data_IF_480598628158
#
_entry.id   IF_480598628158
#
_cell.length_a   1.000
_cell.length_b   1.000
_cell.length_c   1.000
_cell.angle_alpha   90.00
_cell.angle_beta   90.00
_cell.angle_gamma   90.00
#
_symmetry.space_group_name_H-M   'P 1'
#
loop_
_entity.id
_entity.type
_entity.pdbx_description
1 polymer ?
#
# COMPACT_ATOMS: atom_id res chain seq x y z
N UNK A 1 -10.96 21.42 -18.89
CA UNK A 1 -10.13 20.21 -18.49
C UNK A 1 -8.87 20.66 -19.58
N UNK A 2 -7.71 21.00 -18.76
CA UNK A 2 -6.67 21.25 -19.08
C UNK A 2 -5.82 19.45 -19.43
N UNK A 3 -6.63 18.81 -19.92
CA UNK A 3 -5.71 17.35 -20.26
C UNK A 3 -4.08 17.25 -20.83
N UNK A 4 -3.99 18.37 -21.27
CA UNK A 4 -2.78 17.88 -21.51
C UNK A 4 -1.45 18.64 -20.54
N UNK A 5 -2.07 19.41 -19.64
CA UNK A 5 -1.29 19.57 -18.36
C UNK A 5 -1.07 19.07 -17.74
N UNK A 6 -1.61 17.51 -17.42
CA UNK A 6 -1.15 16.80 -16.62
C UNK A 6 0.10 15.61 -16.72
N UNK A 7 0.75 16.13 -15.92
CA UNK A 7 2.53 14.98 -16.08
C UNK A 7 2.44 14.24 -15.18
N UNK A 8 3.00 12.56 -14.89
CA UNK A 8 2.86 11.70 -14.33
C UNK A 8 3.61 12.03 -13.15
N UNK A 9 4.23 13.24 -12.78
CA UNK A 9 4.53 13.37 -11.32
C UNK A 9 3.68 14.17 -10.41
N UNK A 10 2.82 14.66 -10.96
CA UNK A 10 1.51 15.39 -10.43
C UNK A 10 0.35 14.45 -10.54
N UNK A 11 0.45 13.56 -11.31
CA UNK A 11 -1.00 13.00 -11.94
C UNK A 11 -1.78 12.67 -10.84
N UNK A 12 -1.25 12.09 -9.82
CA UNK A 12 -2.20 11.39 -9.01
C UNK A 12 -3.03 12.75 -7.99
N UNK A 13 -2.58 14.11 -7.93
CA UNK A 13 -2.99 14.98 -7.05
C UNK A 13 -3.83 16.41 -8.01
N UNK A 14 -3.17 16.76 -9.04
CA UNK A 14 -3.90 17.11 -10.10
C UNK A 14 -5.05 16.73 -10.08
N UNK A 15 -5.04 15.30 -10.77
CA UNK A 15 -6.82 14.07 -11.18
C UNK A 15 -7.86 14.78 -9.69
N UNK A 16 -6.99 14.36 -8.41
CA UNK A 16 -7.44 14.86 -7.65
C UNK A 16 -8.30 16.03 -6.98
N UNK A 17 -7.31 17.03 -7.87
CA UNK A 17 -7.38 19.06 -7.80
C UNK A 17 -8.45 19.13 -8.46
N UNK A 18 -8.27 18.55 -9.89
CA UNK A 18 -9.35 18.70 -10.78
C UNK A 18 -10.66 18.44 -10.42
N UNK A 19 -10.61 17.32 -9.88
CA UNK A 19 -12.29 16.66 -9.28
C UNK A 19 -12.40 17.98 -7.86
N UNK A 20 -11.66 18.20 -7.00
CA UNK A 20 -12.16 18.78 -5.83
C UNK A 20 -12.46 20.21 -6.11
N UNK A 21 -11.73 20.85 -7.66
CA UNK A 21 -12.07 22.18 -8.18
C UNK A 21 -13.59 22.51 -8.52
N UNK A 22 -14.60 21.58 -8.80
CA UNK A 22 -15.60 21.78 -8.56
C UNK A 22 -16.61 20.54 -7.42
N UNK A 23 -16.28 19.76 -7.08
CA UNK A 23 -16.59 18.78 -5.75
C UNK A 23 -16.00 19.11 -4.32
N UNK A 24 -15.65 20.59 -4.48
CA UNK A 24 -14.91 21.22 -2.84
C UNK A 24 -15.53 20.40 -1.65
N UNK A 25 -16.89 20.41 -1.29
CA UNK A 25 -17.20 19.41 -0.58
C UNK A 25 -17.19 18.37 0.13
N UNK A 26 -16.77 17.28 -1.15
CA UNK A 26 -16.97 15.78 -1.28
C UNK A 26 -15.91 15.43 -0.27
N UNK A 27 -14.78 15.63 0.23
CA UNK A 27 -14.26 15.39 1.09
C UNK A 27 -14.67 15.26 2.74
N UNK A 28 -15.48 16.20 2.88
CA UNK A 28 -16.34 16.12 4.52
C UNK A 28 -17.31 15.03 3.93
N UNK A 29 -18.15 14.99 2.39
CA UNK A 29 -19.16 14.20 2.74
C UNK A 29 -18.67 12.59 2.70
N UNK A 30 -17.52 12.41 2.15
CA UNK A 30 -17.01 11.07 2.21
C UNK A 30 -16.25 11.26 4.02
N UNK A 31 -16.25 11.47 4.80
CA UNK A 31 -15.74 11.55 6.13
C UNK A 31 -17.09 11.24 6.66
N UNK A 32 -18.40 11.30 6.30
CA UNK A 32 -19.35 10.86 6.90
C UNK A 32 -19.85 9.17 7.11
N UNK A 33 -19.18 8.93 5.67
CA UNK A 33 -19.30 7.14 5.96
C UNK A 33 -18.10 6.52 5.44
N UNK A 34 -17.55 6.91 5.27
CA UNK A 34 -15.79 6.09 5.10
C UNK A 34 -15.13 6.45 6.00
N UNK A 35 -14.57 5.48 6.97
CA UNK A 35 -13.65 5.31 7.82
C UNK A 35 -12.08 5.70 6.94
N UNK A 36 -11.44 6.29 7.50
CA UNK A 36 -9.81 6.99 7.68
C UNK A 36 -10.09 7.50 6.02
N UNK A 37 -11.26 8.06 5.74
CA UNK A 37 -11.28 9.15 4.49
C UNK A 37 -10.05 9.81 4.08
N UNK A 38 -9.18 10.78 4.73
CA UNK A 38 -8.11 11.34 4.32
C UNK A 38 -7.28 10.17 3.55
N UNK A 39 -6.90 9.22 4.44
CA UNK A 39 -6.20 8.42 3.57
C UNK A 39 -6.52 7.16 2.91
N UNK A 40 -7.69 7.09 2.65
CA UNK A 40 -8.42 6.59 1.37
C UNK A 40 -8.09 7.24 -0.09
N UNK A 41 -8.42 8.95 0.14
CA UNK A 41 -8.48 9.71 -0.65
C UNK A 41 -7.41 9.86 -0.95
N UNK A 42 -5.67 9.86 -0.06
CA UNK A 42 -4.47 9.91 -0.58
C UNK A 42 -3.87 8.81 -1.51
N UNK A 43 -4.18 7.67 -1.16
CA UNK A 43 -4.39 6.09 -1.64
C UNK A 43 -4.95 5.77 -2.84
N UNK A 44 -6.33 6.31 -3.33
CA UNK A 44 -6.70 5.93 -3.96
C UNK A 44 -7.56 6.65 -4.92
N UNK A 45 -7.03 6.52 -6.23
CA UNK A 45 -7.97 7.63 -7.26
C UNK A 45 -9.59 7.60 -7.02
N UNK A 46 -9.99 9.18 -7.37
CA UNK A 46 -11.46 9.29 -7.59
C UNK A 46 -12.31 8.18 -8.31
N UNK A 47 -11.58 7.86 -9.26
CA UNK A 47 -12.25 7.19 -10.84
C UNK A 47 -12.08 5.44 -9.98
N UNK A 48 -11.28 5.18 -9.26
CA UNK A 48 -11.22 3.59 -8.79
C UNK A 48 -12.36 3.69 -8.16
N UNK A 49 -13.14 4.20 -7.49
CA UNK A 49 -14.37 4.18 -6.86
C UNK A 49 -15.64 4.44 -7.69
N UNK A 50 -15.45 5.49 -7.92
CA UNK A 50 -16.54 5.83 -9.27
C UNK A 50 -17.03 5.57 -10.53
N UNK A 51 -15.68 4.71 -10.66
CA UNK A 51 -16.30 3.40 -12.14
C UNK A 51 -15.64 2.43 -11.65
N UNK A 52 -16.80 2.11 -11.27
CA UNK A 52 -16.93 -0.07 -10.73
C UNK A 52 -16.90 -0.87 -11.77
N UNK A 53 -16.83 -0.67 -13.32
CA UNK A 53 -16.36 -1.57 -13.74
C UNK A 53 -15.13 -1.90 -14.48
N UNK A 54 -14.27 -0.48 -14.34
CA UNK A 54 -12.98 -0.50 -14.41
C UNK A 54 -12.28 -1.58 -14.00
N UNK A 55 -10.83 -1.99 -14.41
CA UNK A 55 -9.88 -2.54 -14.07
C UNK A 55 -8.72 -1.95 -13.43
N UNK A 56 -8.83 -1.62 -12.09
CA UNK A 56 -7.24 -1.32 -11.56
C UNK A 56 -5.99 -1.92 -11.50
N UNK A 57 -5.15 -1.15 -11.02
CA UNK A 57 -4.17 -1.55 -10.28
C UNK A 57 -3.40 -0.66 -8.76
N UNK A 58 -3.04 -1.06 -8.57
CA UNK A 58 -1.76 -0.67 -7.38
C UNK A 58 -0.11 -0.09 -8.04
N UNK A 59 -0.40 0.75 -8.21
CA UNK A 59 1.02 1.64 -8.72
C UNK A 59 1.92 1.99 -7.59
N UNK A 60 2.89 1.33 -7.21
CA UNK A 60 3.89 1.12 -6.30
C UNK A 60 4.97 2.71 -7.22
N UNK A 61 5.02 3.44 -6.42
CA UNK A 61 5.56 4.93 -7.10
C UNK A 61 6.80 5.32 -5.89
N UNK A 62 8.13 5.34 -7.02
CA UNK A 62 9.43 5.56 -6.16
C UNK A 62 9.14 6.99 -5.26
N UNK A 63 9.93 7.38 -4.52
CA UNK A 63 9.58 8.64 -3.78
C UNK A 63 11.35 8.84 -3.16
N UNK A 64 11.95 10.15 -3.56
CA UNK A 64 12.81 10.04 -2.15
C UNK A 64 12.42 10.51 -1.10
N UNK A 65 12.95 9.94 -0.12
CA UNK A 65 12.16 10.02 1.53
C UNK A 65 12.28 11.17 2.00
N UNK A 66 13.36 12.57 1.58
CA UNK A 66 13.49 14.00 2.41
C UNK A 66 12.86 14.52 1.72
N UNK A 67 13.22 14.85 0.11
CA UNK A 67 12.45 15.69 -0.62
C UNK A 67 10.87 15.10 -0.79
N UNK A 68 10.60 14.22 -0.97
CA UNK A 68 9.09 14.05 -0.67
C UNK A 68 8.35 13.82 -2.23
N UNK A 69 9.97 14.03 -2.98
CA UNK A 69 9.47 14.12 -4.67
C UNK A 69 9.21 12.63 -5.02
N UNK A 70 9.11 12.64 -6.63
CA UNK A 70 8.70 11.26 -6.95
C UNK A 70 10.08 11.17 -7.98
N UNK A 71 10.76 9.85 -7.94
CA UNK A 71 12.12 9.76 -8.97
C UNK A 71 11.68 9.76 -10.01
N UNK A 72 12.14 10.32 -10.89
CA UNK A 72 12.44 11.16 -12.34
C UNK A 72 13.55 10.32 -12.80
N UNK A 73 13.24 10.06 -13.83
CA UNK A 73 14.50 9.41 -15.16
C UNK A 73 15.10 10.79 -15.56
N UNK A 74 16.51 10.57 -15.63
CA UNK A 74 17.53 11.55 -16.18
C UNK A 74 16.85 11.97 -17.81
N UNK A 75 16.83 12.72 -18.55
CA UNK A 75 16.84 12.87 -19.98
C UNK A 75 18.37 12.25 -20.78
N UNK A 76 18.41 11.26 -21.59
CA UNK A 76 19.40 10.67 -22.16
C UNK A 76 20.02 9.41 -21.12
N UNK A 77 19.68 9.36 -20.37
CA UNK A 77 19.97 8.23 -19.32
C UNK A 77 18.83 7.16 -18.52
N UNK A 78 18.54 6.38 -20.20
CA UNK A 78 17.53 5.37 -20.00
C UNK A 78 17.64 4.55 -18.59
N UNK A 79 17.14 4.57 -17.50
CA UNK A 79 18.31 3.31 -16.53
C UNK A 79 16.88 2.34 -15.66
N UNK A 80 15.88 3.16 -15.81
CA UNK A 80 14.25 2.57 -15.19
C UNK A 80 14.04 1.32 -15.85
N UNK A 81 13.88 0.89 -17.06
CA UNK A 81 13.79 -0.36 -18.11
C UNK A 81 14.80 -1.21 -17.54
N UNK A 82 16.02 -0.83 -17.85
CA UNK A 82 17.15 -1.68 -17.65
C UNK A 82 17.25 -2.26 -16.53
N UNK A 83 17.29 -1.55 -15.54
CA UNK A 83 17.65 -1.98 -14.22
C UNK A 83 16.35 -3.21 -13.80
N UNK A 84 15.29 -2.84 -14.43
CA UNK A 84 14.14 -3.43 -13.76
C UNK A 84 14.16 -4.40 -14.87
N UNK A 85 14.66 -5.17 -15.91
CA UNK A 85 14.80 -6.36 -16.37
C UNK A 85 15.88 -6.97 -16.03
N UNK A 86 17.27 -6.02 -15.07
CA UNK A 86 18.25 -7.19 -14.69
C UNK A 86 17.60 -7.95 -13.60
N UNK A 87 17.08 -6.51 -12.48
CA UNK A 87 16.22 -7.86 -11.31
C UNK A 87 15.43 -8.60 -11.60
N UNK A 88 14.58 -8.50 -12.86
CA UNK A 88 13.79 -9.65 -13.02
C UNK A 88 14.05 -10.03 -14.47
N UNK A 89 15.54 -10.88 -14.61
CA UNK A 89 15.79 -11.88 -15.56
C UNK A 89 14.69 -12.25 -16.13
N UNK A 90 13.59 -13.21 -15.58
CA UNK A 90 13.02 -14.52 -15.91
C UNK A 90 11.42 -13.54 -17.00
N UNK A 91 11.44 -12.51 -17.23
CA UNK A 91 10.08 -11.50 -17.33
C UNK A 91 9.06 -11.70 -16.86
N UNK A 92 9.21 -12.54 -15.34
CA UNK A 92 7.62 -13.07 -14.60
C UNK A 92 6.98 -11.55 -14.05
N UNK A 93 7.63 -10.23 -13.71
CA UNK A 93 7.00 -9.41 -12.84
C UNK A 93 8.16 -9.07 -11.47
N UNK A 94 8.37 -8.03 -11.43
CA UNK A 94 9.48 -7.87 -9.82
C UNK A 94 8.67 -8.58 -8.79
N UNK A 95 9.50 -9.51 -8.52
CA UNK A 95 9.15 -10.46 -6.78
C UNK A 95 9.44 -9.44 -5.94
N UNK A 96 9.36 -9.65 -4.71
CA UNK A 96 9.80 -9.16 -3.17
C UNK A 96 11.99 -8.41 -3.41
N UNK A 97 12.38 -9.51 -3.81
CA UNK A 97 13.89 -9.98 -3.78
C UNK A 97 14.23 -8.94 -5.01
N UNK A 98 13.59 -8.64 -6.49
CA UNK A 98 13.89 -8.14 -7.49
C UNK A 98 13.32 -7.11 -6.91
N UNK A 99 12.27 -6.62 -6.75
CA UNK A 99 11.65 -4.94 -5.89
C UNK A 99 12.65 -4.79 -4.35
N UNK A 100 13.74 -5.05 -4.04
CA UNK A 100 13.81 -4.89 -2.73
C UNK A 100 15.85 -4.94 -3.36
N UNK A 101 16.61 -5.27 -4.69
CA UNK A 101 17.75 -5.38 -5.23
C UNK A 101 17.43 -3.65 -6.30
N UNK A 102 16.11 -3.53 -6.84
CA UNK A 102 16.07 -2.77 -7.38
C UNK A 102 16.21 -1.38 -6.84
N UNK A 103 15.46 -1.31 -5.37
CA UNK A 103 15.69 -0.33 -4.41
C UNK A 103 16.98 0.10 -4.07
N UNK A 104 17.48 -0.98 -3.47
CA UNK A 104 19.09 -0.52 -3.25
C UNK A 104 20.31 -0.11 -4.09
N UNK A 105 19.59 -0.37 -5.77
CA UNK A 105 20.40 0.04 -6.57
C UNK A 105 20.11 1.71 -7.27
N UNK A 106 18.88 2.27 -6.88
CA UNK A 106 18.16 3.74 -6.69
C UNK A 106 19.22 4.47 -5.54
N UNK A 107 18.88 3.47 -4.36
CA UNK A 107 19.93 4.43 -2.49
C UNK A 107 21.19 4.40 -2.62
N UNK A 108 21.75 3.71 -3.90
CA UNK A 108 23.43 3.63 -3.87
C UNK A 108 23.67 5.11 -4.93
N UNK A 109 22.95 5.55 -5.66
CA UNK A 109 23.03 6.45 -6.66
C UNK A 109 22.69 8.36 -5.68
N UNK A 110 22.38 8.13 -4.07
CA UNK A 110 21.92 9.27 -3.85
C UNK A 110 22.55 8.67 -2.10
N UNK A 111 23.54 9.03 -2.35
CA UNK A 111 24.11 9.02 -0.93
C UNK A 111 23.60 9.76 0.67
N UNK A 112 22.52 10.59 0.43
CA UNK A 112 21.91 11.59 1.53
C UNK A 112 20.25 11.01 1.51
N UNK A 113 19.62 10.30 1.11
CA UNK A 113 17.99 10.40 0.66
C UNK A 113 17.99 8.42 0.66
N UNK A 114 17.14 8.44 1.64
CA UNK A 114 16.27 6.89 1.09
C UNK A 114 15.18 6.70 -0.18
N UNK A 115 15.18 5.70 -1.22
CA UNK A 115 13.91 5.84 -2.05
C UNK A 115 13.19 4.70 -1.06
N UNK A 116 11.84 5.54 -1.03
CA UNK A 116 10.46 4.30 -0.52
C UNK A 116 9.58 4.31 -1.92
N UNK A 117 8.63 3.58 -1.45
CA UNK A 117 7.73 3.14 -2.38
C UNK A 117 6.57 3.68 -1.35
N UNK A 118 5.49 4.42 -2.12
CA UNK A 118 4.39 4.75 -2.07
C UNK A 118 3.30 4.17 -2.75
N UNK A 119 2.12 3.28 -2.59
CA UNK A 119 1.16 2.58 -3.33
C UNK A 119 0.29 3.85 -3.47
N UNK A 120 -0.29 3.60 -4.99
CA UNK A 120 -1.81 3.94 -5.37
C UNK A 120 -2.80 3.42 -6.02
N UNK A 121 -3.73 2.93 -5.55
CA UNK A 121 -5.11 2.67 -5.96
C UNK A 121 -5.43 3.11 -7.27
N UNK A 122 -4.99 2.88 -8.60
CA UNK A 122 -5.86 3.89 -9.84
C UNK A 122 -6.63 2.62 -10.94
N UNK A 123 -7.04 3.22 -11.70
CA UNK A 123 -7.64 2.87 -13.01
C UNK A 123 -6.38 2.59 -13.89
N UNK A 124 -6.50 0.75 -14.15
CA UNK A 124 -5.40 0.48 -15.25
C UNK A 124 -5.70 1.21 -16.77
N UNK A 125 -6.23 1.77 -16.94
CA UNK A 125 -6.42 2.55 -18.54
C UNK A 125 -7.20 3.92 -17.96
N UNK A 126 -6.47 4.79 -18.63
CA UNK A 126 -6.64 6.50 -18.18
C UNK A 126 -8.10 6.43 -18.95
N UNK A 127 -8.11 6.21 -19.88
CA UNK A 127 -9.52 6.38 -20.64
C UNK A 127 -10.83 5.84 -19.87
N UNK A 128 -10.86 5.07 -19.02
CA UNK A 128 -11.84 4.26 -18.36
C UNK A 128 -12.30 5.60 -17.22
N UNK A 129 -11.43 6.87 -16.98
CA UNK A 129 -11.53 7.63 -16.15
C UNK A 129 -12.86 8.70 -16.20
N UNK A 130 -12.82 8.71 -17.99
CA UNK A 130 -13.86 9.35 -18.08
C UNK A 130 -15.59 8.74 -18.52
N UNK A 131 -15.96 7.36 -17.56
CA UNK A 131 -17.34 6.32 -17.63
C UNK A 131 -17.30 6.93 -16.42
N UNK A 132 -17.25 8.36 -15.46
CA UNK A 132 -17.76 8.10 -14.46
C UNK A 132 -18.76 7.98 -13.88
N UNK A 133 -18.96 7.30 -13.09
CA UNK A 133 -20.81 7.00 -12.63
C UNK A 133 -20.69 8.04 -11.53
N UNK A 134 -22.11 7.98 -11.18
CA UNK A 134 -23.12 8.85 -10.16
C UNK A 134 -22.39 8.32 -9.09
N UNK A 135 -22.49 8.96 -7.98
CA UNK A 135 -22.95 8.41 -6.49
C UNK A 135 -23.60 6.97 -6.09
N UNK A 136 -24.35 7.08 -7.02
CA UNK A 136 -25.10 5.62 -6.41
C UNK A 136 -24.36 4.12 -7.15
N UNK A 137 -24.03 4.40 -7.89
CA UNK A 137 -23.03 3.25 -8.52
C UNK A 137 -21.55 3.31 -7.62
N UNK A 138 -21.10 4.05 -7.20
CA UNK A 138 -20.15 4.57 -6.76
C UNK A 138 -19.90 3.20 -6.01
N UNK A 139 -18.61 2.12 -5.95
CA UNK A 139 -17.98 1.32 -4.69
C UNK A 139 -18.13 1.89 -3.20
N UNK A 140 -19.09 1.40 -2.68
CA UNK A 140 -19.25 1.46 -1.22
C UNK A 140 -19.16 0.15 -0.07
N UNK A 141 -19.10 -0.64 -0.92
CA UNK A 141 -19.09 -2.15 0.23
C UNK A 141 -17.29 -2.25 0.20
N UNK A 142 -16.97 -1.62 1.35
CA UNK A 142 -15.75 -2.05 2.43
C UNK A 142 -15.14 -3.48 1.57
N UNK A 143 -15.74 -5.01 1.17
CA UNK A 143 -15.30 -6.42 1.24
C UNK A 143 -15.38 -6.20 -0.62
N UNK A 144 -15.20 -5.02 -0.90
CA UNK A 144 -14.63 -5.16 -2.73
C UNK A 144 -13.25 -4.61 -2.35
N UNK A 145 -12.67 -4.60 -1.52
CA UNK A 145 -11.18 -3.84 -1.52
C UNK A 145 -10.45 -4.83 -0.23
N UNK A 146 -11.20 -5.37 0.81
CA UNK A 146 -10.85 -5.53 1.87
C UNK A 146 -11.33 -6.87 2.48
N UNK A 147 -11.59 -7.58 1.24
CA UNK A 147 -11.39 -9.12 1.13
C UNK A 147 -10.40 -9.47 0.67
N UNK A 148 -9.87 -10.46 1.31
CA UNK A 148 -8.13 -11.29 0.45
C UNK A 148 -8.92 -11.72 -0.66
N UNK A 149 -7.05 -11.63 -1.65
CA UNK A 149 -8.02 -12.04 -3.29
C UNK A 149 -8.59 -10.86 -3.91
N UNK A 150 -8.80 -9.76 -3.25
CA UNK A 150 -9.64 -8.40 -3.79
C UNK A 150 -9.26 -8.22 -5.12
N UNK A 151 -10.12 -7.87 -6.02
CA UNK A 151 -9.44 -7.81 -7.85
C UNK A 151 -8.38 -6.58 -8.02
N UNK A 152 -9.20 -5.47 -6.90
CA UNK A 152 -7.97 -4.46 -7.26
C UNK A 152 -6.79 -3.98 -7.28
N UNK A 153 -6.28 -5.35 -5.99
CA UNK A 153 -4.60 -5.92 -5.68
C UNK A 153 -4.17 -6.52 -6.59
N UNK A 154 -5.02 -7.37 -8.02
CA UNK A 154 -4.12 -8.41 -8.31
C UNK A 154 -3.16 -7.96 -9.84
N UNK A 155 -3.31 -6.79 -9.88
CA UNK A 155 -2.71 -5.71 -10.99
C UNK A 155 -1.66 -5.17 -10.22
N UNK A 156 -0.38 -5.01 -10.15
CA UNK A 156 0.27 -4.44 -9.55
C UNK A 156 1.78 -3.80 -10.64
N UNK A 157 2.09 -2.96 -10.38
CA UNK A 157 3.04 -2.28 -11.04
C UNK A 157 4.05 -1.37 -10.26
N UNK A 158 5.63 -0.77 -10.48
CA UNK A 158 6.19 -0.23 -9.91
C UNK A 158 6.89 0.84 -10.69
N UNK A 159 6.49 2.13 -10.41
CA UNK A 159 6.77 3.01 -11.49
C UNK A 159 7.76 4.61 -10.85
N UNK A 160 8.19 5.04 -11.98
CA UNK A 160 8.96 6.71 -11.88
C UNK A 160 8.57 7.71 -12.49
N UNK A 161 8.94 8.51 -12.56
CA UNK A 161 8.53 9.60 -13.68
C UNK A 161 9.16 9.50 -14.54
N UNK A 162 8.58 9.43 -15.88
CA UNK A 162 10.08 9.18 -17.63
C UNK A 162 10.02 10.80 -17.46
N UNK A 163 11.68 10.98 -18.60
CA UNK A 163 12.04 12.09 -19.11
C UNK A 163 10.74 13.19 -19.82
N UNK A 164 9.80 12.78 -20.33
CA UNK A 164 8.43 13.51 -21.31
C UNK A 164 7.37 13.74 -19.55
N UNK A 165 7.57 13.44 -18.39
CA UNK A 165 6.49 13.78 -17.71
C UNK A 165 5.83 12.42 -17.27
N UNK A 166 5.87 11.36 -18.44
CA UNK A 166 4.51 10.16 -18.59
C UNK A 166 5.46 9.20 -16.97
N UNK A 167 4.67 8.37 -16.84
CA UNK A 167 4.58 7.09 -16.03
C UNK A 167 5.55 6.61 -16.52
N UNK A 168 6.85 5.87 -16.61
CA UNK A 168 7.48 4.60 -16.90
C UNK A 168 7.26 3.51 -15.66
N UNK A 169 6.58 2.40 -16.37
CA UNK A 169 6.31 1.15 -15.63
C UNK A 169 6.44 0.14 -15.98
N UNK A 170 6.60 -0.47 -14.74
CA UNK A 170 6.98 -1.95 -14.88
C UNK A 170 6.26 -2.89 -14.22
N UNK A 171 5.98 -4.31 -14.48
CA UNK A 171 4.86 -5.39 -13.79
C UNK A 171 5.84 -5.86 -12.63
N UNK A 172 5.20 -6.22 -11.35
CA UNK A 172 5.24 -6.62 -10.09
C UNK A 172 4.50 -7.47 -10.17
N UNK A 173 5.00 -8.24 -9.19
CA UNK A 173 3.76 -9.50 -8.41
C UNK A 173 3.55 -8.84 -7.32
N UNK A 174 2.03 -9.38 -7.51
CA UNK A 174 0.95 -9.24 -6.28
C UNK A 174 1.63 -9.29 -5.07
N UNK A 175 2.18 -10.53 -4.83
CA UNK A 175 3.22 -10.78 -3.87
C UNK A 175 4.02 -9.78 -2.95
N UNK A 176 4.13 -8.87 -4.06
CA UNK A 176 4.72 -7.76 -3.18
C UNK A 176 4.26 -7.02 -2.07
N UNK A 177 2.63 -7.21 -2.25
CA UNK A 177 1.94 -6.37 -1.67
C UNK A 177 2.17 -7.22 -0.11
N UNK A 178 2.45 -8.16 0.20
CA UNK A 178 2.11 -9.16 1.44
C UNK A 178 3.79 -9.19 1.69
N UNK A 179 4.79 -9.12 1.32
CA UNK A 179 5.94 -9.36 1.93
C UNK A 179 6.12 -8.36 2.97
N UNK A 180 7.05 -8.74 3.62
CA UNK A 180 8.18 -8.34 4.94
C UNK A 180 8.66 -6.73 4.65
N UNK A 181 9.15 -7.12 3.50
CA UNK A 181 9.94 -6.54 2.38
C UNK A 181 8.99 -5.00 2.11
N UNK A 182 7.95 -5.08 1.85
CA UNK A 182 7.23 -4.04 1.31
C UNK A 182 6.97 -3.17 2.77
N UNK A 183 7.01 -3.96 3.61
CA UNK A 183 6.49 -2.92 5.01
C UNK A 183 7.29 -1.87 4.86
N UNK A 184 8.53 -2.01 5.15
CA UNK A 184 9.61 -1.13 5.46
C UNK A 184 10.21 -0.38 4.15
N UNK A 185 9.31 -0.64 2.83
CA UNK A 185 9.62 0.53 1.77
C UNK A 185 7.95 1.12 1.30
N UNK A 186 7.10 0.41 1.78
CA UNK A 186 5.80 1.09 1.12
C UNK A 186 5.40 1.87 2.65
N UNK A 187 5.62 2.86 2.42
CA UNK A 187 5.02 4.58 3.49
C UNK A 187 3.97 4.58 3.08
N UNK A 188 2.74 4.74 3.57
CA UNK A 188 1.35 4.97 3.69
C UNK A 188 0.17 4.45 2.92
N UNK A 189 0.48 3.37 2.27
CA UNK A 189 0.22 2.42 1.53
C UNK A 189 -0.15 1.50 2.31
N UNK A 190 -1.81 0.88 2.86
CA UNK A 190 -1.79 -0.41 3.50
C UNK A 190 -3.51 -0.84 3.24
N UNK A 191 -3.35 -1.81 2.48
CA UNK A 191 -4.44 -2.79 1.99
C UNK A 191 -4.45 -3.68 2.50
N UNK A 192 -5.84 -3.50 3.36
CA UNK A 192 -5.85 -4.86 4.27
C UNK A 192 -6.45 -5.92 3.59
N UNK A 193 -7.08 -5.93 2.62
CA UNK A 193 -7.79 -7.01 1.93
C UNK A 193 -6.95 -8.12 1.07
N UNK A 194 -6.00 -7.07 0.49
CA UNK A 194 -5.15 -7.33 -0.80
C UNK A 194 -3.84 -7.54 0.22
N UNK A 195 -3.31 -7.41 0.99
CA UNK A 195 -1.73 -7.08 1.84
C UNK A 195 -2.11 -7.65 3.05
N UNK A 196 -2.54 -8.97 3.61
CA UNK A 196 -2.32 -9.37 5.15
C UNK A 196 -0.80 -9.50 4.83
N UNK A 197 0.14 -9.42 6.23
CA UNK A 197 0.95 -9.75 6.49
C UNK A 197 1.12 -11.07 7.41
N UNK A 198 0.76 -12.18 7.31
CA UNK A 198 0.63 -13.33 8.00
C UNK A 198 1.93 -13.22 9.31
N UNK A 199 2.99 -12.49 9.23
CA UNK A 199 4.06 -12.41 10.03
C UNK A 199 3.56 -11.37 11.13
N UNK A 200 2.42 -10.17 10.86
CA UNK A 200 2.05 -9.35 11.92
C UNK A 200 0.56 -10.48 12.53
N UNK A 201 -0.14 -11.25 11.31
CA UNK A 201 -0.79 -12.17 12.07
C UNK A 201 -0.70 -12.78 13.76
N UNK A 202 0.86 -13.65 13.23
CA UNK A 202 1.75 -14.44 14.19
C UNK A 202 2.07 -13.80 15.12
N UNK A 203 2.55 -12.72 15.40
CA UNK A 203 2.97 -11.88 16.12
C UNK A 203 1.92 -11.21 17.32
N UNK A 204 0.74 -10.66 16.54
CA UNK A 204 -0.69 -10.65 16.90
C UNK A 204 -1.53 -11.21 18.13
N UNK A 205 -1.17 -13.21 17.62
CA UNK A 205 -1.52 -13.98 18.18
C UNK A 205 -0.26 -14.51 19.71
N UNK A 206 0.85 -14.08 18.85
CA UNK A 206 1.65 -14.57 20.51
C UNK A 206 1.47 -13.23 21.15
N UNK A 207 0.86 -12.33 20.66
CA UNK A 207 0.95 -11.10 21.99
C UNK A 207 -0.46 -11.38 23.02
N UNK A 208 -1.11 -11.63 22.12
CA UNK A 208 -2.59 -12.23 22.82
C UNK A 208 -2.37 -13.23 23.73
N UNK A 209 -1.84 -14.09 23.43
CA UNK A 209 -1.31 -15.63 24.00
C UNK A 209 -0.52 -15.15 25.36
N UNK A 210 0.43 -14.85 25.32
CA UNK A 210 1.12 -14.07 26.09
C UNK A 210 0.63 -13.01 27.62
N UNK A 211 -0.52 -12.17 26.74
CA UNK A 211 -0.99 -10.73 27.35
C UNK A 211 -2.07 -11.89 28.49
N UNK A 212 -2.99 -13.01 27.95
CA UNK A 212 -3.60 -13.94 28.48
C UNK A 212 -3.41 -14.95 29.66
N UNK A 213 -2.14 -15.41 28.88
CA UNK A 213 -1.36 -16.71 29.68
C UNK A 213 -0.43 -16.48 30.45
N UNK A 214 0.40 -15.43 30.84
CA UNK A 214 0.98 -14.95 32.06
C UNK A 214 0.10 -14.65 33.42
N UNK A 215 -0.99 -13.64 33.28
CA UNK A 215 -1.52 -13.64 34.30
C UNK A 215 -2.38 -14.56 34.90
N UNK A 216 -2.65 -15.52 33.38
CA UNK A 216 -3.40 -16.91 34.07
C UNK A 216 -2.45 -17.55 34.97
N UNK A 217 -1.23 -17.98 34.32
CA UNK A 217 -0.03 -19.21 34.61
C UNK A 217 0.04 -18.61 36.15
N UNK A 218 -0.01 -17.25 36.37
CA UNK A 218 0.52 -16.50 37.51
C UNK A 218 -1.07 -16.90 39.06
N UNK A 219 -1.80 -16.71 38.43
CA UNK A 219 -2.66 -17.02 38.89
C UNK A 219 -3.02 -18.35 39.24
N UNK A 220 -2.98 -19.49 38.66
CA UNK A 220 -2.79 -21.30 38.46
C UNK A 220 -1.55 -21.05 39.45
N UNK A 221 -0.47 -20.79 39.50
CA UNK A 221 0.74 -20.90 40.31
C UNK A 221 0.34 -20.52 41.83
N UNK A 222 -0.16 -18.98 42.24
CA UNK A 222 -0.25 -18.60 43.38
C UNK A 222 -1.54 -19.63 43.52
N UNK A 223 -2.48 -20.29 43.09
CA UNK A 223 -3.33 -21.19 43.95
C UNK A 223 -2.96 -22.14 44.07
N UNK A 224 -1.99 -23.12 43.47
CA UNK A 224 -1.56 -24.33 43.70
C UNK A 224 -0.41 -24.03 45.21
N UNK A 225 0.24 -22.99 44.73
CA UNK A 225 0.67 -22.72 46.28
C UNK A 225 0.34 -22.30 47.33
N UNK A 226 -1.21 -21.69 47.46
CA UNK A 226 -1.56 -21.75 48.50
C UNK A 226 -2.41 -23.07 49.14
N UNK A 227 -2.48 -24.06 48.79
CA UNK A 227 -3.20 -25.37 48.23
C UNK A 227 -1.95 -25.69 49.21
N UNK A 228 -1.10 -25.96 48.68
CA UNK A 228 0.19 -26.74 49.44
C UNK A 228 0.92 -26.45 50.93
N UNK A 229 0.78 -25.37 50.51
CA UNK A 229 0.88 -24.24 51.93
C UNK A 229 -0.53 -24.61 53.20
N UNK A 230 -1.34 -25.03 52.53
CA UNK A 230 -2.52 -25.28 53.87
C UNK A 230 -2.73 -26.78 53.97
N UNK A 231 -2.19 -27.89 52.93
CA UNK A 231 -1.70 -29.00 53.40
C UNK A 231 -0.59 -29.00 54.25
N UNK A 232 0.37 -28.94 53.64
CA UNK A 232 1.50 -28.56 54.75
C UNK A 232 1.67 -27.91 56.41
N UNK A 233 0.09 -27.25 56.91
CA UNK A 233 0.58 -26.86 57.91
C UNK A 233 -0.22 -27.66 59.12
N UNK A 234 -0.73 -28.97 58.50
CA UNK A 234 -1.55 -29.75 59.25
C UNK A 234 -0.56 -30.52 60.36
N UNK A 235 0.95 -30.73 59.84
CA UNK A 235 1.58 -31.80 61.40
C UNK A 235 2.44 -30.75 61.86
N UNK A 236 2.14 -30.45 62.72
CA UNK A 236 2.60 -29.64 64.74
C UNK A 236 1.80 -30.06 65.97
#
# INVERSE_FOLDING_TARGET
HRAHDVTAATTGDQLKNACLGCHSGTVATHQTWLPNAERHLDAISCPACHVPGAQRRVDLRLYDSVSKERISEKQGVPQFESRTRIADAKGTGLDALALQSLLLEFNREGAASKTILRGRLELRNGVDAHQLSDKSKAIRNCESCHREGADPFQIVTVSIVGPDGRPLRYDANKEVLNSAISVDSVGGFYAIGGTRIKLLDWLLVLAALSGVGVPLGHMTLKWLFRKYRAAGGTQH
#
